data_IF_253036861067
#
_entry.id   IF_253036861067
#
_cell.length_a   1.000
_cell.length_b   1.000
_cell.length_c   1.000
_cell.angle_alpha   90.00
_cell.angle_beta   90.00
_cell.angle_gamma   90.00
#
_symmetry.space_group_name_H-M   'P 1'
#
loop_
_entity.id
_entity.type
_entity.pdbx_description
1 polymer ?
#
# COMPACT_ATOMS: atom_id res chain seq x y z
N UNK A 1 1.19 14.35 -2.17
CA UNK A 1 0.79 15.02 -0.44
C UNK A 1 -0.50 14.07 -0.78
N UNK A 2 -0.68 13.32 0.66
CA UNK A 2 -1.89 13.20 1.35
C UNK A 2 -2.51 13.82 1.78
N UNK A 3 -3.86 14.34 2.29
CA UNK A 3 -4.21 15.21 3.19
C UNK A 3 -3.57 14.27 4.62
N UNK A 4 -3.77 14.92 5.89
CA UNK A 4 -3.61 14.89 7.12
C UNK A 4 -5.32 13.91 7.42
N UNK A 5 -4.75 12.68 7.69
CA UNK A 5 -5.88 11.60 8.22
C UNK A 5 -6.52 11.03 7.46
N UNK A 6 -6.01 11.32 6.01
CA UNK A 6 -6.82 10.85 4.73
C UNK A 6 -5.84 8.93 4.84
N UNK A 7 -6.67 8.60 3.99
CA UNK A 7 -6.24 7.07 3.35
C UNK A 7 -5.55 6.82 1.78
N UNK A 8 -4.40 6.25 1.17
CA UNK A 8 -4.07 6.18 0.05
C UNK A 8 -4.15 4.34 0.22
N UNK A 9 -3.97 3.98 -1.31
CA UNK A 9 -4.09 2.27 -1.59
C UNK A 9 -5.25 1.66 -1.14
N UNK A 10 -6.51 2.71 -1.27
CA UNK A 10 -7.70 2.36 -0.46
C UNK A 10 -9.29 2.90 -1.83
N UNK A 11 -9.96 1.40 -1.74
CA UNK A 11 -10.28 0.54 -0.95
C UNK A 11 -8.82 -0.45 -1.06
N UNK A 12 -8.56 -1.56 -0.22
CA UNK A 12 -7.07 -2.12 -0.13
C UNK A 12 -6.61 -3.03 -1.97
N UNK A 13 -6.14 -3.19 -1.93
CA UNK A 13 -5.58 -3.80 -3.09
C UNK A 13 -4.43 -4.86 -3.37
N UNK A 14 -4.13 -5.48 -4.28
CA UNK A 14 -3.29 -6.10 -4.21
C UNK A 14 -2.26 -6.80 -5.83
N UNK A 15 -1.32 -7.16 -6.21
CA UNK A 15 -0.69 -7.36 -7.46
C UNK A 15 0.31 -8.19 -6.83
N UNK A 16 -0.31 -9.64 -6.54
CA UNK A 16 1.15 -11.15 -5.64
C UNK A 16 0.52 -11.87 -6.47
N UNK A 17 -0.33 -12.26 -7.73
CA UNK A 17 -0.81 -13.49 -8.28
C UNK A 17 -0.52 -12.88 -10.40
N UNK A 18 0.14 -13.86 -11.41
CA UNK A 18 0.01 -13.48 -11.99
C UNK A 18 -1.67 -14.25 -12.89
N UNK A 19 -2.44 -13.39 -12.89
CA UNK A 19 -3.73 -14.29 -13.68
C UNK A 19 -4.55 -12.39 -14.50
N UNK A 20 -3.76 -12.62 -15.49
CA UNK A 20 -4.66 -11.71 -16.62
C UNK A 20 -6.27 -11.90 -16.94
N UNK A 21 -6.77 -10.85 -17.10
CA UNK A 21 -6.93 -9.81 -16.78
C UNK A 21 -7.03 -9.14 -15.37
N UNK A 22 -7.19 -9.88 -14.73
CA UNK A 22 -7.43 -9.63 -13.07
C UNK A 22 -6.47 -9.04 -12.10
N UNK A 23 -5.67 -9.60 -12.54
CA UNK A 23 -4.17 -9.05 -12.02
C UNK A 23 -3.00 -9.95 -12.54
N UNK A 24 -2.10 -8.81 -12.07
CA UNK A 24 -0.52 -9.55 -12.41
C UNK A 24 0.69 -9.41 -11.43
N UNK A 25 1.55 -10.11 -11.16
CA UNK A 25 2.98 -10.50 -10.26
C UNK A 25 3.74 -9.13 -9.94
N UNK A 26 3.42 -8.24 -9.61
CA UNK A 26 4.33 -6.93 -9.33
C UNK A 26 5.06 -7.03 -7.93
N UNK A 27 5.75 -6.82 -7.34
CA UNK A 27 6.27 -6.63 -5.97
C UNK A 27 6.31 -4.88 -5.96
N UNK A 28 6.20 -4.36 -4.77
CA UNK A 28 5.99 -2.70 -4.50
C UNK A 28 6.85 -2.36 -3.58
N UNK A 29 7.56 -1.39 -3.59
CA UNK A 29 8.33 -0.71 -2.10
C UNK A 29 7.71 0.93 -1.83
N UNK A 30 7.39 1.15 -0.72
CA UNK A 30 6.88 2.72 -0.71
C UNK A 30 7.72 3.69 0.32
N UNK A 31 8.42 4.27 -0.37
CA UNK A 31 9.18 5.28 0.32
C UNK A 31 8.69 6.33 1.09
N UNK A 32 8.47 6.63 2.07
CA UNK A 32 7.35 8.13 3.20
C UNK A 32 8.72 9.12 3.36
N UNK A 33 7.33 10.62 3.14
CA UNK A 33 8.03 11.61 3.65
C UNK A 33 6.71 12.30 4.60
N UNK A 34 7.28 13.03 5.62
CA UNK A 34 5.92 13.73 6.06
C UNK A 34 6.70 15.07 6.18
N UNK A 35 5.31 16.06 6.62
CA UNK A 35 5.32 17.26 6.63
C UNK A 35 4.22 17.45 7.93
N UNK A 36 4.50 18.20 8.94
CA UNK A 36 6.15 18.18 9.49
C UNK A 36 6.80 16.99 9.37
N UNK A 37 8.36 16.91 9.71
CA UNK A 37 8.97 15.91 9.19
C UNK A 37 8.60 15.15 10.52
N UNK A 38 8.21 15.32 12.13
CA UNK A 38 8.32 14.32 13.51
C UNK A 38 6.63 13.58 13.03
N UNK A 39 6.18 13.90 11.46
CA UNK A 39 5.24 13.04 11.37
C UNK A 39 5.18 11.23 11.08
N UNK A 40 3.86 10.66 11.31
CA UNK A 40 4.35 9.20 11.34
C UNK A 40 2.49 8.80 10.43
N UNK A 41 2.69 7.92 10.13
CA UNK A 41 0.93 6.84 9.49
C UNK A 41 1.20 5.63 9.69
N UNK A 42 0.59 4.81 9.42
CA UNK A 42 0.26 3.24 9.01
C UNK A 42 -0.04 2.98 8.16
N UNK A 43 1.16 1.85 7.75
CA UNK A 43 0.55 1.09 6.75
C UNK A 43 0.31 -0.54 7.11
N UNK A 44 -0.78 -0.62 6.55
CA UNK A 44 -0.80 -2.78 6.98
C UNK A 44 -0.39 -3.07 5.79
N UNK A 45 -0.17 -4.69 5.94
CA UNK A 45 -0.10 -5.43 4.62
C UNK A 45 -1.09 -6.77 5.63
N UNK A 46 -1.17 -7.15 4.60
CA UNK A 46 -2.28 -8.59 5.02
C UNK A 46 -2.35 -9.35 3.65
N UNK A 47 -2.38 -10.71 3.51
CA UNK A 47 -2.66 -11.24 3.04
C UNK A 47 -4.52 -12.36 3.15
N UNK A 48 -5.21 -12.79 1.96
CA UNK A 48 -6.73 -13.09 2.70
C UNK A 48 -6.48 -14.54 3.45
N UNK A 49 -5.07 -15.07 3.21
CA UNK A 49 -5.06 -16.55 4.12
C UNK A 49 -4.45 -16.18 5.49
N UNK A 50 -4.68 -15.28 5.74
CA UNK A 50 -4.19 -14.40 6.97
C UNK A 50 -2.32 -15.04 7.39
N UNK A 51 -1.77 -15.41 6.78
CA UNK A 51 -0.04 -16.11 6.97
C UNK A 51 0.52 -14.32 6.50
N UNK A 52 0.15 -13.16 6.20
CA UNK A 52 0.72 -11.91 6.51
C UNK A 52 -0.67 -10.96 7.36
N UNK A 53 0.14 -10.20 8.46
CA UNK A 53 -0.92 -9.48 8.94
C UNK A 53 -0.36 -8.61 9.70
N UNK A 54 0.38 -7.85 9.03
CA UNK A 54 1.27 -6.96 9.76
C UNK A 54 0.86 -5.62 9.29
N UNK A 55 1.07 -4.41 10.85
CA UNK A 55 0.50 -3.08 10.82
C UNK A 55 2.05 -2.31 11.07
N UNK A 56 2.63 -1.94 10.44
CA UNK A 56 3.34 -0.85 10.78
C UNK A 56 3.83 0.26 10.85
N UNK A 57 3.73 1.12 11.92
CA UNK A 57 4.25 2.56 12.16
C UNK A 57 5.30 3.58 11.05
N UNK A 58 5.40 3.93 10.22
CA UNK A 58 5.87 4.42 9.26
C UNK A 58 6.40 6.22 9.69
N UNK A 59 7.68 6.55 9.41
CA UNK A 59 8.20 7.71 9.65
C UNK A 59 8.38 8.14 8.58
N UNK A 60 8.82 9.39 8.93
CA UNK A 60 9.98 10.40 7.84
C UNK A 60 11.36 9.42 7.21
N UNK A 61 11.49 8.80 6.08
CA UNK A 61 12.35 8.31 5.43
C UNK A 61 11.94 6.78 5.60
N UNK A 62 11.46 6.50 6.16
CA UNK A 62 11.25 4.89 6.30
C UNK A 62 10.68 4.32 4.52
N UNK A 63 10.65 3.39 4.52
CA UNK A 63 10.11 2.39 3.26
C UNK A 63 9.93 0.72 3.76
N UNK A 64 8.72 0.61 3.28
CA UNK A 64 8.10 -1.48 3.65
C UNK A 64 8.26 -1.25 1.76
N UNK A 65 8.99 -2.50 2.37
CA UNK A 65 8.61 -3.62 0.83
C UNK A 65 7.32 -3.99 1.05
N UNK A 66 7.01 -4.91 -0.22
CA UNK A 66 5.28 -5.52 0.11
C UNK A 66 5.79 -6.25 -1.31
N UNK A 67 5.47 -7.88 -0.68
CA UNK A 67 6.07 -9.01 -1.32
C UNK A 67 4.59 -9.22 -2.07
N UNK A 68 3.97 -9.70 -1.57
CA UNK A 68 2.23 -9.74 -1.59
C UNK A 68 1.54 -9.15 -0.44
N UNK A 69 0.20 -9.40 -0.85
CA UNK A 69 -1.30 -9.05 -0.02
C UNK A 69 -1.66 -7.43 -0.51
N UNK A 70 -2.58 -7.23 0.51
CA UNK A 70 -3.03 -5.95 0.35
C UNK A 70 -2.51 -5.01 1.29
N UNK A 71 -2.33 -4.00 1.03
CA UNK A 71 -1.38 -2.89 1.53
C UNK A 71 -2.04 -0.92 1.85
N UNK A 72 -2.95 -0.98 2.39
CA UNK A 72 -3.71 -0.03 2.74
C UNK A 72 -2.65 0.96 3.35
N UNK A 73 -2.80 2.43 3.85
CA UNK A 73 -1.92 3.01 3.96
C UNK A 73 -2.77 4.58 4.61
N UNK A 74 -2.37 5.04 5.84
CA UNK A 74 -2.94 6.54 6.09
C UNK A 74 -1.84 7.15 6.68
N UNK A 75 -2.16 8.66 7.07
CA UNK A 75 -1.02 9.65 7.91
C UNK A 75 -1.46 10.01 9.02
N UNK A 76 -1.07 10.22 10.31
CA UNK A 76 -1.64 10.27 11.54
C UNK A 76 -2.89 12.10 11.19
N UNK A 77 -3.21 12.07 11.73
CA UNK A 77 -3.70 13.48 11.59
C UNK A 77 -2.75 14.71 12.16
N UNK A 78 -3.19 15.90 11.46
CA UNK A 78 -2.07 16.97 11.68
C UNK A 78 -0.65 16.75 10.56
N UNK A 79 -0.59 15.30 9.72
CA UNK A 79 0.58 15.14 9.10
C UNK A 79 0.40 15.33 7.86
N UNK A 80 0.88 15.85 7.01
CA UNK A 80 0.69 15.61 5.54
C UNK A 80 1.96 14.56 5.15
N UNK A 81 1.36 13.60 4.42
CA UNK A 81 2.02 12.64 3.80
C UNK A 81 2.46 12.75 2.38
N UNK A 82 4.03 12.11 2.09
CA UNK A 82 4.25 12.06 0.64
C UNK A 82 4.79 10.04 0.97
N UNK A 83 4.14 9.45 -0.33
CA UNK A 83 4.83 8.34 -0.46
C UNK A 83 5.42 8.24 -2.01
N UNK A 84 6.20 7.65 -2.36
CA UNK A 84 7.30 7.33 -3.47
C UNK A 84 7.11 5.75 -3.62
N UNK A 85 6.49 4.80 -4.35
CA UNK A 85 6.09 3.74 -4.69
C UNK A 85 7.02 3.28 -6.13
N UNK A 86 7.67 2.13 -6.12
CA UNK A 86 8.56 1.16 -6.96
C UNK A 86 7.80 -0.02 -7.13
N UNK A 87 7.22 -0.22 -8.16
CA UNK A 87 6.91 -1.61 -8.70
C UNK A 87 7.76 -2.26 -9.66
N UNK A 88 7.89 -3.73 -9.49
CA UNK A 88 8.83 -4.81 -10.39
C UNK A 88 8.25 -5.68 -10.79
N UNK A 89 7.65 -6.30 -11.65
CA UNK A 89 7.51 -7.76 -12.56
C UNK A 89 8.54 -8.31 -12.95
N UNK A 90 8.28 -9.75 -12.65
CA UNK A 90 9.15 -10.56 -13.42
C UNK A 90 8.62 -10.99 -14.97
N UNK A 91 7.40 -10.72 -14.88
CA UNK A 91 7.08 -11.42 -16.75
C UNK A 91 6.35 -10.18 -16.98
N UNK A 92 5.18 -9.79 -16.29
CA UNK A 92 4.39 -8.74 -16.83
C UNK A 92 4.87 -7.51 -16.53
N UNK A 93 4.45 -6.05 -16.90
CA UNK A 93 4.24 -5.01 -16.60
C UNK A 93 3.57 -3.64 -16.59
N UNK A 94 2.53 -3.26 -15.71
CA UNK A 94 1.27 -3.25 -15.79
C UNK A 94 0.66 -2.14 -14.27
N UNK A 95 -0.59 -1.63 -14.35
CA UNK A 95 -0.71 -1.09 -13.04
C UNK A 95 -2.19 -2.03 -12.70
N UNK A 96 -1.88 -3.38 -12.81
CA UNK A 96 -3.39 -4.29 -12.96
C UNK A 96 -3.31 -5.08 -11.78
N UNK A 97 -4.75 -4.79 -10.91
CA UNK A 97 -4.79 -4.86 -9.22
C UNK A 97 -5.89 -5.49 -9.06
N UNK A 98 -5.96 -6.60 -7.94
CA UNK A 98 -7.16 -6.89 -7.37
C UNK A 98 -7.65 -6.60 -6.39
N UNK A 99 -9.06 -6.21 -5.92
CA UNK A 99 -9.25 -5.52 -5.10
C UNK A 99 -9.92 -6.14 -3.46
N UNK A 100 -9.58 -5.88 -2.39
CA UNK A 100 -10.31 -6.55 -1.16
C UNK A 100 -11.72 -6.79 -1.65
N UNK A 101 -12.34 -7.99 -1.56
CA UNK A 101 -14.12 -8.10 -2.20
C UNK A 101 -14.55 -7.80 -0.67
N UNK A 102 -14.19 -7.81 0.75
CA UNK A 102 -14.76 -7.53 1.45
C UNK A 102 -14.60 -6.06 1.74
N UNK A 103 -13.89 -4.98 0.98
CA UNK A 103 -14.36 -3.66 0.92
C UNK A 103 -14.58 -3.27 -0.49
N UNK A 104 -14.87 -3.99 -1.39
CA UNK A 104 -15.04 -3.47 -2.58
C UNK A 104 -16.24 -2.80 -2.84
N UNK A 105 -17.44 -2.76 -1.69
CA UNK A 105 -18.20 -1.73 -1.58
C UNK A 105 -17.73 0.09 -1.24
N UNK A 106 -16.71 -0.18 -0.99
CA UNK A 106 -16.17 1.41 -0.57
C UNK A 106 -16.06 1.82 -2.39
N UNK A 107 -16.36 3.41 -2.78
CA UNK A 107 -16.15 3.90 -3.95
C UNK A 107 -14.95 5.19 -3.91
#
# INVERSE_FOLDING_TARGET
>A
MIPSGNWSGYPPHRHDVDNPPGEIDMEETYFYRFDPEQGFGFQRVYTPDGRIEEAYTVKYNDTVAIAEGYHPLCGAPGYQMYYLWTMTGRVNRGLISAKDPQHGWVK
#
